data_IF_635099025504
#
_entry.id   IF_635099025504
#
_cell.length_a   1.000
_cell.length_b   1.000
_cell.length_c   1.000
_cell.angle_alpha   90.00
_cell.angle_beta   90.00
_cell.angle_gamma   90.00
#
_symmetry.space_group_name_H-M   'P 1'
#
loop_
_entity.id
_entity.type
_entity.pdbx_description
1 polymer ?
#
# COMPACT_ATOMS: atom_id res chain seq x y z
N UNK A 1 33.90 -1.92 -21.88
CA UNK A 1 31.86 -2.19 -22.37
C UNK A 1 31.06 -2.71 -21.01
N UNK A 2 30.78 -2.48 -20.43
CA UNK A 2 30.18 -3.60 -19.54
C UNK A 2 28.60 -3.05 -18.81
N UNK A 3 27.38 -3.96 -19.30
CA UNK A 3 26.17 -3.28 -18.83
C UNK A 3 26.24 -2.89 -17.74
N UNK A 4 25.32 -1.44 -17.93
CA UNK A 4 24.58 -0.87 -16.88
C UNK A 4 22.80 -1.12 -16.84
N UNK A 5 23.01 -1.94 -16.71
CA UNK A 5 21.34 -2.69 -16.13
C UNK A 5 21.19 -2.78 -14.65
N UNK A 6 21.03 -1.55 -14.47
CA UNK A 6 20.48 -1.08 -13.13
C UNK A 6 19.07 -1.74 -12.80
N UNK A 7 19.06 -2.33 -11.92
CA UNK A 7 17.88 -2.82 -11.59
C UNK A 7 16.63 -1.37 -11.88
N UNK A 8 16.75 -0.56 -12.09
CA UNK A 8 15.94 0.39 -12.39
C UNK A 8 15.15 -0.20 -14.17
N UNK A 9 15.55 -0.60 -14.60
CA UNK A 9 14.73 -1.72 -15.86
C UNK A 9 13.75 -3.01 -15.17
N UNK A 10 13.94 -3.70 -13.63
CA UNK A 10 13.35 -4.27 -13.04
C UNK A 10 11.95 -3.52 -12.69
N UNK A 11 12.43 -2.63 -12.08
CA UNK A 11 11.62 -1.81 -11.34
C UNK A 11 10.59 -0.92 -12.10
N UNK A 12 11.30 -0.80 -13.75
CA UNK A 12 10.68 -0.05 -14.40
C UNK A 12 9.93 -0.80 -15.47
N UNK A 13 9.86 -2.41 -15.91
CA UNK A 13 9.35 -3.06 -16.20
C UNK A 13 8.46 -3.96 -15.35
N UNK A 14 8.71 -3.91 -14.02
CA UNK A 14 7.25 -4.82 -13.43
C UNK A 14 6.58 -3.55 -13.12
N UNK A 15 6.15 -2.44 -13.30
CA UNK A 15 5.80 -1.49 -12.74
C UNK A 15 4.94 -0.70 -13.94
N UNK A 16 5.29 -1.19 -15.30
CA UNK A 16 5.09 -0.92 -16.63
C UNK A 16 4.01 -1.83 -17.11
N UNK A 17 4.06 -3.35 -17.03
CA UNK A 17 3.17 -4.00 -17.03
C UNK A 17 1.96 -4.11 -16.08
N UNK A 18 2.15 -3.09 -14.82
CA UNK A 18 1.16 -2.77 -13.21
C UNK A 18 0.24 -1.86 -13.74
N UNK A 19 0.80 -0.72 -14.18
CA UNK A 19 -0.01 0.38 -14.75
C UNK A 19 -1.13 0.17 -15.67
N UNK A 20 -0.47 -0.59 -16.97
CA UNK A 20 -1.44 -1.07 -17.58
C UNK A 20 -2.44 -1.76 -16.72
N UNK A 21 -2.51 -2.75 -15.70
CA UNK A 21 -3.87 -3.48 -15.04
C UNK A 21 -4.69 -2.84 -14.34
N UNK A 22 -3.59 -1.61 -13.79
CA UNK A 22 -4.82 -0.03 -12.96
C UNK A 22 -5.05 0.25 -14.40
N UNK A 23 -4.84 0.94 -15.30
CA UNK A 23 -5.58 1.89 -16.17
C UNK A 23 -6.94 0.93 -16.27
N UNK A 24 -7.19 -0.50 -16.98
CA UNK A 24 -8.03 -1.32 -17.15
C UNK A 24 -9.01 -1.59 -15.77
N UNK A 25 -9.04 -1.17 -14.58
CA UNK A 25 -9.70 -1.53 -13.54
C UNK A 25 -10.82 -0.63 -13.22
N UNK A 26 -11.70 -0.31 -14.22
CA UNK A 26 -12.95 0.23 -13.76
C UNK A 26 -14.06 -0.47 -12.42
N UNK A 27 -13.97 0.62 -11.45
CA UNK A 27 -14.48 0.50 -10.49
C UNK A 27 -16.05 0.91 -10.87
N UNK A 28 -16.46 0.00 -11.38
CA UNK A 28 -18.41 0.01 -11.63
C UNK A 28 -19.00 0.57 -10.48
N UNK A 29 -19.45 1.26 -9.83
CA UNK A 29 -20.59 1.99 -9.09
C UNK A 29 -22.14 1.75 -9.58
N UNK A 30 -22.60 0.55 -8.50
CA UNK A 30 -24.24 0.68 -9.23
C UNK A 30 -24.25 1.01 -7.45
N UNK A 31 -25.06 2.31 -7.24
CA UNK A 31 -25.57 2.58 -5.67
C UNK A 31 -27.46 3.03 -5.98
N UNK A 32 -27.88 1.73 -4.95
CA UNK A 32 -29.49 2.27 -5.37
C UNK A 32 -30.19 3.10 -4.24
N UNK A 33 -30.28 4.20 -5.70
CA UNK A 33 -30.97 5.49 -5.17
C UNK A 33 -31.50 5.64 -3.83
N UNK A 34 -32.58 4.59 -2.96
CA UNK A 34 -33.42 4.58 -1.81
C UNK A 34 -32.58 4.55 -0.67
N UNK A 35 -31.30 4.37 -0.11
CA UNK A 35 -30.58 4.34 0.84
C UNK A 35 -29.98 6.42 0.93
N UNK A 36 -29.95 6.74 -0.05
CA UNK A 36 -29.47 8.48 0.17
C UNK A 36 -30.74 8.96 0.61
N UNK A 37 -31.89 9.04 0.52
CA UNK A 37 -33.25 9.76 1.02
C UNK A 37 -33.31 9.77 2.52
N UNK A 38 -32.93 8.16 2.96
CA UNK A 38 -32.68 7.77 4.00
C UNK A 38 -32.19 8.32 5.43
N UNK A 39 -30.59 8.25 4.58
CA UNK A 39 -29.64 9.08 5.68
C UNK A 39 -29.66 10.46 5.67
N UNK A 40 -29.94 11.48 4.56
CA UNK A 40 -30.79 12.83 4.92
C UNK A 40 -31.67 13.00 5.84
N UNK A 41 -32.21 12.50 5.93
CA UNK A 41 -33.61 12.43 7.14
C UNK A 41 -33.20 12.17 8.61
N UNK A 42 -32.05 11.46 8.58
CA UNK A 42 -31.84 11.71 10.18
C UNK A 42 -31.48 12.90 10.73
N UNK A 43 -30.26 13.42 9.62
CA UNK A 43 -29.53 14.77 9.79
C UNK A 43 -30.41 16.24 9.87
N UNK A 44 -31.51 15.94 10.48
CA UNK A 44 -32.12 17.57 9.64
C UNK A 44 -33.43 17.66 10.82
N UNK A 45 -32.84 17.13 12.36
CA UNK A 45 -33.50 17.74 13.14
C UNK A 45 -32.69 18.73 13.82
N UNK A 46 -33.37 19.92 13.61
CA UNK A 46 -33.31 21.36 14.41
C UNK A 46 -34.32 22.40 13.26
N UNK A 47 -35.19 23.21 13.74
CA UNK A 47 -35.43 24.03 12.94
C UNK A 47 -35.08 25.19 12.82
N UNK A 48 -34.88 26.15 12.15
CA UNK A 48 -35.17 27.97 11.67
C UNK A 48 -34.83 28.11 10.62
N UNK A 49 -35.42 29.31 10.58
CA UNK A 49 -35.39 29.78 8.92
C UNK A 49 -34.25 30.32 8.25
N UNK A 50 -33.60 30.20 8.77
CA UNK A 50 -31.43 29.80 8.02
C UNK A 50 -31.39 28.82 8.10
N UNK A 51 -32.29 28.08 8.55
CA UNK A 51 -31.94 26.02 8.37
C UNK A 51 -32.27 26.09 7.21
N UNK A 52 -33.46 26.52 6.66
CA UNK A 52 -34.34 26.47 5.33
C UNK A 52 -32.90 26.57 3.85
N UNK A 53 -32.26 27.66 4.01
CA UNK A 53 -31.75 27.84 3.09
C UNK A 53 -30.11 26.88 3.37
N UNK A 54 -29.90 26.72 4.42
CA UNK A 54 -28.57 25.65 5.01
C UNK A 54 -28.86 24.41 4.01
N UNK A 55 -30.48 24.21 4.54
CA UNK A 55 -30.93 22.71 4.06
C UNK A 55 -31.24 22.19 2.69
N UNK A 56 -30.98 23.52 2.21
CA UNK A 56 -31.51 23.24 0.58
C UNK A 56 -29.96 23.41 -0.34
N UNK A 57 -29.25 23.77 0.45
CA UNK A 57 -27.79 24.23 -0.09
C UNK A 57 -26.93 22.89 -0.02
N UNK A 58 -27.31 21.89 1.12
CA UNK A 58 -26.97 20.61 1.53
C UNK A 58 -27.63 19.37 0.90
N UNK A 59 -28.96 19.83 0.31
CA UNK A 59 -29.20 19.13 -0.65
C UNK A 59 -29.11 19.02 -2.42
N UNK A 60 -28.77 20.74 -2.13
CA UNK A 60 -28.29 20.93 -4.03
C UNK A 60 -26.44 19.97 -3.59
N UNK A 61 -25.89 20.18 -3.06
CA UNK A 61 -24.92 19.61 -2.87
C UNK A 61 -24.63 17.90 -2.82
N UNK A 62 -25.50 17.45 -2.65
CA UNK A 62 -26.04 15.96 -2.53
C UNK A 62 -26.17 15.64 -4.07
N UNK A 63 -26.61 16.38 -4.70
CA UNK A 63 -27.18 16.40 -6.01
C UNK A 63 -26.01 16.36 -6.90
N UNK A 64 -25.25 17.55 -6.91
CA UNK A 64 -23.70 17.88 -7.54
C UNK A 64 -22.71 16.26 -7.22
N UNK A 65 -22.74 15.68 -6.08
CA UNK A 65 -21.99 14.79 -5.77
C UNK A 65 -22.52 13.47 -6.76
N UNK A 66 -23.78 13.55 -7.30
CA UNK A 66 -24.51 11.63 -7.59
C UNK A 66 -24.32 12.50 -8.87
N UNK A 67 -24.22 13.54 -9.69
CA UNK A 67 -23.81 14.12 -11.10
C UNK A 67 -22.39 13.68 -10.85
N UNK A 68 -21.53 14.14 -9.81
CA UNK A 68 -19.84 13.52 -9.90
C UNK A 68 -19.58 12.33 -10.59
N UNK A 69 -20.29 11.51 -9.38
CA UNK A 69 -20.40 10.11 -9.27
C UNK A 69 -20.76 9.50 -10.93
N UNK A 70 -21.95 10.22 -11.02
CA UNK A 70 -22.36 9.95 -12.83
C UNK A 70 -20.89 9.75 -13.61
N UNK A 71 -20.25 10.92 -13.78
CA UNK A 71 -19.20 11.93 -14.99
C UNK A 71 -18.24 10.51 -14.41
N UNK A 72 -17.89 10.52 -13.38
CA UNK A 72 -16.51 9.15 -12.95
C UNK A 72 -17.03 7.66 -13.73
N UNK A 73 -17.78 7.33 -13.33
CA UNK A 73 -19.08 5.96 -14.10
C UNK A 73 -18.49 6.29 -15.77
N UNK A 74 -19.06 7.58 -16.69
CA UNK A 74 -18.66 7.45 -17.84
C UNK A 74 -17.49 7.91 -18.11
N UNK A 75 -16.10 7.79 -16.93
CA UNK A 75 -14.59 7.78 -17.04
C UNK A 75 -14.62 10.12 -17.57
N UNK A 76 -15.51 10.51 -17.43
CA UNK A 76 -15.33 11.97 -17.84
C UNK A 76 -15.20 12.55 -16.24
N UNK A 77 -13.91 12.42 -16.38
CA UNK A 77 -13.28 13.03 -14.98
C UNK A 77 -13.21 14.60 -15.09
N UNK A 78 -13.51 15.59 -16.15
CA UNK A 78 -13.12 16.70 -16.22
C UNK A 78 -14.30 17.36 -15.11
N UNK A 79 -15.73 16.55 -16.18
CA UNK A 79 -17.00 17.53 -15.41
C UNK A 79 -17.07 16.53 -13.89
N UNK A 80 -16.56 15.49 -13.84
CA UNK A 80 -16.81 15.13 -12.09
C UNK A 80 -16.01 16.02 -11.30
N UNK A 81 -14.97 16.88 -11.45
CA UNK A 81 -14.70 17.75 -11.30
C UNK A 81 -14.86 19.07 -10.72
N UNK A 82 -16.13 19.41 -11.79
CA UNK A 82 -16.59 19.88 -12.33
C UNK A 82 -18.01 20.50 -10.81
N UNK A 83 -18.43 19.31 -10.73
CA UNK A 83 -19.62 18.66 -10.21
C UNK A 83 -19.03 18.70 -8.28
N UNK A 84 -18.06 18.16 -8.57
CA UNK A 84 -17.66 18.35 -6.77
C UNK A 84 -17.50 19.18 -6.52
N UNK A 85 -16.77 20.21 -7.34
CA UNK A 85 -16.40 21.42 -7.00
C UNK A 85 -17.68 22.26 -6.89
N UNK A 86 -19.07 21.87 -7.35
CA UNK A 86 -20.07 22.41 -7.03
C UNK A 86 -20.69 22.39 -5.79
N UNK A 87 -20.68 20.88 -5.79
CA UNK A 87 -21.11 20.54 -4.21
C UNK A 87 -20.28 20.78 -3.20
N UNK A 88 -18.76 21.71 -2.80
CA UNK A 88 -17.83 21.94 -2.31
C UNK A 88 -18.27 23.40 -1.74
N UNK A 89 -18.85 23.70 -2.69
CA UNK A 89 -18.88 25.32 -3.13
C UNK A 89 -20.02 25.58 -2.01
N UNK A 90 -21.63 24.98 -2.33
CA UNK A 90 -22.40 24.87 -1.51
C UNK A 90 -22.47 24.03 -0.15
N UNK A 91 -21.44 23.46 0.17
CA UNK A 91 -21.30 22.41 1.17
C UNK A 91 -20.18 21.96 1.34
N UNK A 92 -18.74 22.50 2.44
CA UNK A 92 -17.30 22.21 2.29
C UNK A 92 -17.07 21.50 3.55
N UNK A 93 -18.46 20.87 4.66
CA UNK A 93 -18.02 19.88 5.92
C UNK A 93 -18.23 18.50 5.65
N UNK A 94 -18.41 18.16 4.21
CA UNK A 94 -18.63 16.37 3.73
C UNK A 94 -17.20 16.25 3.48
N UNK A 95 -16.66 15.39 3.79
CA UNK A 95 -15.20 14.49 3.41
C UNK A 95 -15.50 13.90 1.92
N UNK A 96 -16.46 13.60 1.96
CA UNK A 96 -16.71 12.44 1.03
C UNK A 96 -16.50 13.52 -0.36
N UNK A 97 -16.81 15.11 -0.68
CA UNK A 97 -17.14 15.65 -1.94
C UNK A 97 -15.41 15.53 -1.87
N UNK A 98 -14.39 16.24 -0.70
CA UNK A 98 -12.95 16.11 -1.29
C UNK A 98 -12.05 14.94 -1.66
N UNK A 99 -12.75 13.94 -0.62
CA UNK A 99 -11.96 12.04 -0.71
C UNK A 99 -12.61 11.73 -2.51
N UNK A 100 -13.67 11.65 -3.11
CA UNK A 100 -14.39 11.61 -4.26
C UNK A 100 -13.51 12.79 -5.69
N UNK A 101 -13.39 14.22 -5.22
CA UNK A 101 -12.36 14.82 -6.35
C UNK A 101 -10.96 14.39 -6.19
N UNK A 102 -10.50 13.92 -5.08
CA UNK A 102 -9.23 13.36 -5.50
C UNK A 102 -9.33 12.22 -6.00
N UNK A 103 -9.90 11.31 -6.05
CA UNK A 103 -9.89 10.22 -7.12
C UNK A 103 -10.33 11.02 -8.60
N UNK A 104 -11.06 11.53 -8.68
CA UNK A 104 -11.02 12.41 -10.39
C UNK A 104 -9.97 12.72 -10.74
N UNK A 105 -8.92 13.70 -9.47
CA UNK A 105 -8.11 14.09 -10.05
C UNK A 105 -6.53 13.42 -9.94
N UNK A 106 -6.47 12.20 -9.62
CA UNK A 106 -5.42 11.03 -9.38
C UNK A 106 -6.05 10.48 -10.83
N UNK A 107 -7.07 9.89 -11.14
CA UNK A 107 -7.26 9.42 -12.48
C UNK A 107 -7.13 10.58 -13.70
N UNK A 108 -6.87 12.13 -13.62
CA UNK A 108 -5.91 12.32 -14.51
C UNK A 108 -5.01 13.04 -14.44
N UNK A 109 -4.04 12.13 -13.64
CA UNK A 109 -2.51 12.42 -13.10
C UNK A 109 -2.37 13.57 -12.32
N UNK A 110 -3.40 14.43 -11.78
CA UNK A 110 -3.54 15.45 -11.02
C UNK A 110 -2.85 15.26 -9.67
N UNK A 111 -1.92 14.86 -9.22
CA UNK A 111 -1.35 14.15 -7.54
C UNK A 111 -1.34 15.17 -6.98
N UNK A 112 -1.08 16.71 -7.09
CA UNK A 112 -0.76 17.52 -6.35
C UNK A 112 -2.00 17.68 -5.80
N UNK A 113 -3.43 18.37 -6.66
CA UNK A 113 -4.58 18.39 -6.30
C UNK A 113 -5.26 17.38 -5.50
N UNK A 114 -4.87 16.10 -6.15
CA UNK A 114 -5.47 15.07 -5.61
C UNK A 114 -5.18 14.79 -4.07
N UNK A 115 -3.92 15.14 -3.94
CA UNK A 115 -2.91 14.96 -2.80
C UNK A 115 -3.92 16.44 -1.57
N UNK A 116 -3.92 17.58 -1.88
CA UNK A 116 -4.55 18.14 -1.85
C UNK A 116 -5.85 17.98 -1.01
N UNK A 117 -6.78 17.43 -1.67
CA UNK A 117 -7.89 17.13 -1.64
C UNK A 117 -8.20 16.12 -0.74
N UNK A 118 -7.42 15.26 -0.26
CA UNK A 118 -6.95 13.80 0.52
C UNK A 118 -6.72 14.24 1.86
N UNK A 119 -5.93 15.53 2.04
CA UNK A 119 -5.76 15.83 3.39
C UNK A 119 -6.87 16.66 4.04
N UNK A 120 -7.27 17.59 2.78
CA UNK A 120 -8.53 18.43 3.17
C UNK A 120 -9.48 17.30 3.66
N UNK A 121 -9.33 15.95 3.41
CA UNK A 121 -10.86 15.33 3.31
C UNK A 121 -10.48 14.64 4.58
N UNK A 122 -9.33 14.03 5.65
CA UNK A 122 -8.61 13.89 6.04
C UNK A 122 -8.57 14.82 7.52
N UNK A 123 -8.80 15.79 7.03
CA UNK A 123 -8.73 17.09 8.24
C UNK A 123 -10.46 17.18 8.47
N UNK A 124 -11.16 17.26 7.71
CA UNK A 124 -12.66 16.95 8.16
C UNK A 124 -13.06 15.87 8.79
N UNK A 125 -12.51 14.34 8.32
CA UNK A 125 -12.88 13.16 9.01
C UNK A 125 -11.88 12.49 8.83
N UNK A 126 -10.89 12.23 9.90
CA UNK A 126 -10.18 11.32 10.22
C UNK A 126 -10.75 10.15 10.19
N UNK A 127 -11.51 9.65 9.96
CA UNK A 127 -11.93 8.17 9.95
C UNK A 127 -12.58 7.73 8.39
N UNK A 128 -12.11 8.71 7.42
CA UNK A 128 -12.59 8.74 6.16
C UNK A 128 -11.52 7.64 5.23
N UNK A 129 -11.64 6.09 5.27
CA UNK A 129 -10.69 5.33 4.91
C UNK A 129 -10.41 5.99 3.16
N UNK A 130 -11.35 6.02 2.69
CA UNK A 130 -11.18 6.39 1.33
C UNK A 130 -10.08 7.73 0.96
N UNK A 131 -10.36 8.30 2.38
CA UNK A 131 -9.20 9.53 1.86
C UNK A 131 -7.58 9.28 2.05
N UNK A 132 -7.93 8.39 3.20
CA UNK A 132 -6.43 7.51 3.76
C UNK A 132 -6.15 6.66 2.82
N UNK A 133 -6.83 5.87 2.09
CA UNK A 133 -6.67 5.06 1.03
C UNK A 133 -5.37 5.95 -0.11
N UNK A 134 -6.27 6.89 -0.98
CA UNK A 134 -6.15 7.59 -1.86
C UNK A 134 -4.42 8.93 -1.86
N UNK A 135 -4.42 9.21 -0.34
CA UNK A 135 -3.32 9.84 0.44
C UNK A 135 -1.92 9.30 0.12
N UNK A 136 -2.25 7.83 0.54
CA UNK A 136 -1.52 6.80 0.81
C UNK A 136 -0.62 6.51 -0.35
N UNK A 137 -1.87 6.04 -1.51
CA UNK A 137 -1.15 5.94 -2.78
C UNK A 137 -0.40 7.08 -3.52
N UNK A 138 -1.03 8.34 -3.01
CA UNK A 138 -0.58 9.31 -4.14
C UNK A 138 1.32 9.56 -3.85
N UNK A 139 0.86 9.32 -2.06
CA UNK A 139 2.33 9.35 -1.54
C UNK A 139 3.32 8.66 -2.07
N UNK A 140 2.94 6.99 -2.38
CA UNK A 140 3.83 6.17 -2.94
C UNK A 140 4.39 6.33 -4.35
N UNK A 141 3.24 6.81 -5.00
CA UNK A 141 3.40 7.22 -6.38
C UNK A 141 4.29 8.30 -6.48
N UNK A 142 4.31 9.64 -5.47
CA UNK A 142 5.41 10.58 -5.25
C UNK A 142 6.71 9.91 -5.44
N UNK A 143 6.93 8.95 -4.58
CA UNK A 143 7.85 8.19 -3.98
C UNK A 143 8.51 7.89 -5.34
N UNK A 144 7.42 7.15 -6.19
CA UNK A 144 8.26 6.30 -7.13
C UNK A 144 8.34 6.88 -8.36
N UNK A 145 8.35 8.45 -8.64
CA UNK A 145 8.85 9.56 -9.32
C UNK A 145 10.21 9.89 -8.93
N UNK A 146 10.30 10.09 -7.69
CA UNK A 146 11.82 10.43 -7.57
C UNK A 146 13.03 9.59 -8.13
N UNK A 147 14.25 10.18 -8.72
CA UNK A 147 14.74 9.67 -9.51
C UNK A 147 16.43 9.39 -8.56
N UNK A 148 16.19 9.98 -6.98
CA UNK A 148 17.21 9.75 -5.92
C UNK A 148 16.89 8.84 -4.94
N UNK A 149 17.29 7.91 -4.89
CA UNK A 149 16.86 6.86 -3.74
C UNK A 149 18.11 7.58 -2.05
N UNK A 150 17.16 8.21 -1.08
CA UNK A 150 17.33 9.12 -0.08
C UNK A 150 16.64 8.85 1.24
N UNK A 151 17.69 8.25 1.74
CA UNK A 151 16.51 8.38 3.26
C UNK A 151 15.49 8.95 3.78
N UNK A 152 15.60 10.14 3.25
CA UNK A 152 14.11 11.43 3.17
C UNK A 152 12.56 10.52 2.38
N UNK A 153 13.06 9.65 1.27
CA UNK A 153 12.01 9.01 0.54
C UNK A 153 11.77 7.37 1.45
N UNK A 154 12.11 7.22 1.99
CA UNK A 154 12.63 5.97 2.96
C UNK A 154 11.30 6.15 4.13
N UNK A 155 11.47 7.58 4.61
CA UNK A 155 10.30 8.40 5.44
C UNK A 155 9.35 8.68 4.88
N UNK A 156 8.80 8.74 3.71
CA UNK A 156 7.99 9.50 2.41
C UNK A 156 6.77 8.24 2.35
N UNK A 157 7.62 6.66 1.90
CA UNK A 157 6.94 5.88 1.73
C UNK A 157 6.18 5.57 3.26
N UNK A 158 7.28 5.28 4.33
CA UNK A 158 6.85 4.81 5.58
C UNK A 158 5.91 5.46 5.58
N UNK A 159 5.22 6.98 5.75
CA UNK A 159 4.18 7.82 5.44
C UNK A 159 3.06 7.03 4.97
N UNK A 160 3.17 6.85 3.94
CA UNK A 160 2.47 6.20 2.89
C UNK A 160 2.03 4.90 3.21
N UNK A 161 2.62 4.40 3.43
CA UNK A 161 2.41 2.63 4.21
C UNK A 161 1.28 3.27 5.50
N UNK A 162 1.54 3.79 6.29
CA UNK A 162 0.47 4.44 7.71
C UNK A 162 -0.63 4.58 7.13
N UNK A 163 -0.80 5.71 6.22
CA UNK A 163 -2.06 5.75 5.84
C UNK A 163 -2.47 5.01 5.15
N UNK A 164 -1.91 4.12 4.29
CA UNK A 164 -2.66 2.62 4.03
C UNK A 164 -3.29 1.83 5.31
N UNK A 165 -2.50 1.70 6.23
CA UNK A 165 -2.51 0.95 7.28
C UNK A 165 -3.90 1.63 7.81
N UNK A 166 -3.79 2.67 8.08
CA UNK A 166 -4.75 3.56 8.97
C UNK A 166 -6.48 3.21 8.15
N UNK A 167 -6.20 3.34 6.92
CA UNK A 167 -7.54 2.71 5.53
C UNK A 167 -8.13 1.24 6.10
N UNK A 168 -6.71 0.24 6.28
CA UNK A 168 -7.07 -0.82 6.72
C UNK A 168 -8.15 -0.83 7.80
N UNK A 169 -7.67 -0.41 8.59
CA UNK A 169 -8.12 -0.79 10.15
C UNK A 169 -9.79 0.24 10.23
N UNK A 170 -10.17 1.09 9.36
CA UNK A 170 -11.63 1.28 9.01
C UNK A 170 -12.37 0.42 8.06
N UNK A 171 -11.53 -0.43 7.67
CA UNK A 171 -12.07 -1.45 6.12
C UNK A 171 -13.03 -2.80 7.31
N UNK A 172 -12.62 -2.75 8.00
CA UNK A 172 -12.74 -4.01 8.93
C UNK A 172 -13.31 -4.96 8.20
N UNK A 173 -13.08 -6.59 8.66
CA UNK A 173 -14.41 -7.79 7.49
C UNK A 173 -15.94 -7.06 7.55
N UNK A 174 -16.11 -6.80 6.58
CA UNK A 174 -17.68 -6.32 5.95
C UNK A 174 -18.25 -7.37 4.88
N UNK A 175 -19.29 -7.61 5.15
CA UNK A 175 -20.01 -7.90 4.08
C UNK A 175 -20.63 -7.02 2.67
N UNK A 176 -19.78 -5.88 2.94
CA UNK A 176 -20.05 -4.87 1.79
C UNK A 176 -18.85 -5.43 0.45
N UNK A 177 -19.14 -5.29 -0.91
CA UNK A 177 -18.80 -5.70 -1.85
C UNK A 177 -17.53 -4.61 -2.10
N UNK A 178 -18.06 -3.57 -1.68
CA UNK A 178 -17.42 -2.20 -2.70
C UNK A 178 -15.95 -2.44 -1.19
N UNK A 179 -16.36 -2.55 -0.06
CA UNK A 179 -15.54 -2.60 0.94
C UNK A 179 -14.54 -3.59 0.75
N UNK A 180 -14.53 -4.63 0.19
CA UNK A 180 -13.73 -6.17 -0.18
C UNK A 180 -12.80 -5.89 -0.74
N UNK A 181 -13.94 -4.84 -2.11
CA UNK A 181 -12.65 -4.43 -3.02
C UNK A 181 -11.97 -3.52 -2.85
N UNK A 182 -11.98 -2.25 -1.96
CA UNK A 182 -11.13 -1.60 -1.57
C UNK A 182 -10.31 -2.21 -0.54
N UNK A 183 -10.38 -3.19 0.22
CA UNK A 183 -9.48 -3.92 1.29
C UNK A 183 -8.40 -4.47 0.01
N UNK A 184 -8.76 -5.63 -1.16
CA UNK A 184 -7.55 -5.61 -1.78
C UNK A 184 -6.64 -5.02 -2.18
N UNK A 185 -7.59 -4.09 -2.97
CA UNK A 185 -6.00 -2.99 -2.75
C UNK A 185 -5.61 -1.92 -2.07
N UNK A 186 -5.73 -1.86 -0.94
CA UNK A 186 -5.34 -1.76 0.30
C UNK A 186 -3.90 -2.46 0.59
N UNK A 187 -4.34 -3.57 0.47
CA UNK A 187 -3.34 -4.99 0.10
C UNK A 187 -2.36 -4.91 -0.39
N UNK A 188 -2.38 -4.58 -1.69
CA UNK A 188 -1.74 -4.79 -2.62
C UNK A 188 -1.13 -3.30 -2.89
N UNK A 189 -1.06 -2.12 -2.37
CA UNK A 189 -0.73 -0.95 -2.38
C UNK A 189 0.24 -0.80 -1.03
N UNK A 190 -0.22 -1.84 0.05
CA UNK A 190 0.80 -2.39 1.14
C UNK A 190 2.03 -3.05 0.81
N UNK A 191 1.69 -4.04 0.37
CA UNK A 191 3.25 -4.74 0.02
C UNK A 191 3.95 -3.90 -1.31
N UNK A 192 3.15 -3.19 -1.87
CA UNK A 192 4.09 -2.09 -3.11
C UNK A 192 5.19 -1.01 -2.12
N UNK A 193 4.39 -0.86 -1.36
CA UNK A 193 5.07 0.51 -0.36
C UNK A 193 6.24 -0.48 0.59
N UNK A 194 5.79 -1.40 1.02
CA UNK A 194 7.15 -2.23 1.63
C UNK A 194 7.88 -2.54 0.90
N UNK A 195 7.78 -3.55 -0.40
CA UNK A 195 8.57 -3.60 -1.45
C UNK A 195 9.40 -2.48 -2.45
N UNK A 196 8.99 -1.15 -2.05
CA UNK A 196 9.56 -0.11 -2.48
C UNK A 196 10.63 -0.12 -1.59
N UNK A 197 10.25 -0.08 0.20
CA UNK A 197 11.21 0.38 0.56
C UNK A 197 12.58 -0.55 1.08
N UNK A 198 11.91 -1.86 0.83
CA UNK A 198 13.12 -2.75 0.83
C UNK A 198 14.09 -2.45 -0.60
N UNK A 199 13.60 -1.89 -1.66
CA UNK A 199 14.72 -1.44 -2.84
C UNK A 199 15.02 -0.67 -2.94
N UNK A 200 14.89 0.85 -1.83
CA UNK A 200 15.19 1.88 -1.78
C UNK A 200 16.84 2.08 -0.68
N UNK A 201 16.70 0.96 0.12
CA UNK A 201 17.21 0.50 1.21
C UNK A 201 18.59 -0.19 0.58
N UNK A 202 17.84 -1.10 -0.19
CA UNK A 202 19.72 -1.90 -1.42
C UNK A 202 20.10 -1.19 -1.64
N UNK A 203 19.71 0.11 -2.82
CA UNK A 203 19.99 0.69 -3.25
C UNK A 203 20.89 2.09 -2.72
N UNK A 204 20.61 2.33 -1.26
CA UNK A 204 21.05 3.21 -0.48
C UNK A 204 22.58 2.26 0.17
N UNK A 205 22.30 1.22 0.30
CA UNK A 205 23.70 0.41 1.01
C UNK A 205 24.36 0.01 -0.38
N UNK A 206 24.01 0.23 -1.43
CA UNK A 206 25.16 -0.40 -2.85
C UNK A 206 25.73 0.85 -2.58
N UNK A 207 24.96 2.35 -2.54
CA UNK A 207 25.75 3.69 -2.60
C UNK A 207 26.98 3.72 -1.71
N UNK A 208 26.57 3.41 -0.41
CA UNK A 208 27.18 3.29 1.21
C UNK A 208 28.78 2.57 0.55
N UNK A 209 28.35 1.11 0.61
CA UNK A 209 29.76 0.39 0.43
C UNK A 209 30.40 0.69 -0.80
N UNK A 210 30.15 1.03 -1.55
CA UNK A 210 30.49 1.91 -3.25
C UNK A 210 31.22 3.38 -2.67
N UNK A 211 31.16 4.12 -1.72
CA UNK A 211 31.93 5.16 -0.90
C UNK A 211 33.09 4.33 -0.22
N UNK A 212 32.65 3.15 0.49
CA UNK A 212 33.70 2.91 1.36
C UNK A 212 34.88 2.45 0.89
N UNK A 213 33.86 1.61 -0.10
CA UNK A 213 35.44 0.97 -1.26
C UNK A 213 36.26 2.01 -2.08
N UNK A 214 36.26 3.10 -1.81
CA UNK A 214 36.42 3.55 -2.71
C UNK A 214 37.45 4.69 -1.56
N UNK A 215 36.72 5.03 -0.36
CA UNK A 215 37.76 5.34 0.78
C UNK A 215 38.67 4.65 1.33
N UNK A 216 38.30 3.10 1.33
CA UNK A 216 39.61 2.09 1.51
C UNK A 216 40.70 2.11 0.34
N UNK A 217 40.32 2.69 -0.73
CA UNK A 217 41.35 2.53 -1.69
C UNK A 217 42.34 3.71 -1.38
N UNK A 218 41.52 4.90 -1.02
CA UNK A 218 42.22 6.00 -0.68
C UNK A 218 43.06 6.08 0.25
N UNK A 219 42.78 5.07 1.50
CA UNK A 219 43.71 5.22 2.33
C UNK A 219 45.00 3.76 1.83
N UNK A 220 44.99 2.84 1.14
CA UNK A 220 45.44 1.40 0.64
C UNK A 220 46.53 2.46 -0.15
N UNK A 221 46.36 3.15 -1.20
CA UNK A 221 47.38 3.63 -1.54
C UNK A 221 48.42 4.77 -0.81
N UNK A 222 47.51 5.76 0.04
CA UNK A 222 48.41 6.54 1.14
C UNK A 222 49.33 5.49 1.86
N UNK A 223 49.01 4.33 2.82
CA UNK A 223 49.94 3.44 3.32
C UNK A 223 50.41 2.26 3.12
N UNK A 224 50.60 2.67 1.46
CA UNK A 224 51.14 1.76 0.95
C UNK A 224 50.46 -0.18 1.09
N UNK A 225 49.44 0.15 1.71
CA UNK A 225 48.85 -1.27 1.80
C UNK A 225 48.65 -2.17 1.06
N UNK A 226 49.21 -3.42 0.69
CA UNK A 226 47.89 -4.57 -0.17
C UNK A 226 47.31 -5.18 0.18
N UNK A 227 45.73 -4.73 -0.07
CA UNK A 227 44.42 -4.76 0.18
C UNK A 227 44.14 -5.99 -0.39
N UNK A 228 43.50 -7.24 -0.15
CA UNK A 228 42.89 -8.16 -1.07
C UNK A 228 41.25 -8.04 -1.13
N UNK A 229 41.15 -6.86 -2.04
CA UNK A 229 40.05 -6.80 -2.50
C UNK A 229 38.93 -7.43 -2.75
N UNK A 230 38.78 -8.91 -3.28
CA UNK A 230 38.37 -9.84 -3.65
C UNK A 230 37.70 -10.69 -2.00
N UNK A 231 38.97 -10.90 -1.09
CA UNK A 231 38.33 -11.30 0.01
C UNK A 231 37.51 -10.49 1.15
N UNK A 232 37.81 -9.24 1.23
CA UNK A 232 37.19 -7.88 1.22
C UNK A 232 35.50 -7.79 0.89
N UNK A 233 35.53 -7.96 -0.29
CA UNK A 233 34.16 -8.08 -0.71
C UNK A 233 33.40 -9.13 -0.56
N UNK A 234 33.77 -10.24 -0.83
CA UNK A 234 33.09 -11.83 0.43
C UNK A 234 33.37 -11.45 1.20
N UNK A 235 33.76 -10.77 2.17
CA UNK A 235 33.66 -10.61 3.62
C UNK A 235 32.48 -9.43 3.84
N UNK A 236 32.21 -8.28 3.22
CA UNK A 236 31.08 -7.39 3.32
C UNK A 236 30.01 -7.98 2.51
N UNK A 237 29.57 -8.76 1.49
CA UNK A 237 29.10 -9.49 1.13
C UNK A 237 28.04 -10.24 1.93
N UNK A 238 29.07 -11.20 2.89
CA UNK A 238 28.88 -12.53 3.72
C UNK A 238 27.75 -11.62 4.85
N UNK A 239 28.07 -10.03 4.85
CA UNK A 239 27.59 -9.77 5.92
C UNK A 239 26.58 -8.50 5.75
N UNK A 240 26.12 -8.48 4.32
CA UNK A 240 25.09 -7.64 4.01
C UNK A 240 24.15 -8.16 3.30
N UNK A 241 24.19 -9.27 2.59
CA UNK A 241 23.50 -10.53 2.00
C UNK A 241 23.34 -11.42 3.06
N UNK A 242 22.23 -11.16 3.45
CA UNK A 242 21.23 -12.31 3.87
C UNK A 242 20.41 -12.27 2.77
N UNK A 243 20.48 -13.22 1.81
CA UNK A 243 19.61 -13.70 0.86
C UNK A 243 18.37 -14.49 1.42
N UNK A 244 17.32 -13.25 1.76
CA UNK A 244 16.11 -14.09 2.25
C UNK A 244 15.47 -15.84 1.60
N UNK A 245 15.82 -16.63 2.26
CA UNK A 245 15.14 -18.06 1.45
C UNK A 245 14.23 -17.81 0.56
N UNK A 246 14.07 -18.41 -0.25
CA UNK A 246 12.71 -17.74 -1.26
C UNK A 246 11.59 -18.81 -0.69
N UNK A 247 11.85 -19.80 -0.28
CA UNK A 247 10.97 -20.99 0.83
C UNK A 247 10.36 -20.16 2.28
N UNK A 248 11.01 -18.78 2.26
CA UNK A 248 10.31 -18.16 3.49
C UNK A 248 9.22 -17.36 3.05
N UNK A 249 9.26 -17.16 1.85
CA UNK A 249 7.85 -16.24 1.83
C UNK A 249 7.10 -16.99 0.73
N UNK A 250 5.77 -16.37 0.97
CA UNK A 250 4.36 -16.81 0.81
C UNK A 250 4.52 -16.36 -0.45
N UNK A 251 3.99 -17.78 -1.65
CA UNK A 251 3.89 -17.55 -2.79
C UNK A 251 2.63 -16.84 -3.33
N UNK A 252 1.68 -16.11 -2.34
CA UNK A 252 0.23 -15.91 -2.62
C UNK A 252 0.44 -14.17 -2.36
N UNK A 253 1.17 -14.03 -0.76
CA UNK A 253 0.82 -12.45 -0.64
C UNK A 253 2.74 -12.08 -1.01
N UNK A 254 3.68 -12.80 -1.64
CA UNK A 254 5.01 -12.19 -1.79
C UNK A 254 5.46 -11.73 -0.39
N UNK A 255 5.08 -11.83 0.93
CA UNK A 255 5.75 -11.70 2.33
C UNK A 255 6.00 -12.90 2.48
N UNK A 256 6.92 -12.59 3.70
CA UNK A 256 7.45 -13.59 4.77
C UNK A 256 6.07 -13.97 5.29
N UNK A 257 6.19 -15.17 5.51
CA UNK A 257 5.20 -16.51 6.04
C UNK A 257 5.17 -16.29 7.80
N UNK A 258 4.21 -15.06 8.16
CA UNK A 258 4.45 -15.19 9.81
C UNK A 258 3.41 -16.64 10.42
N UNK A 259 2.21 -17.12 9.72
CA UNK A 259 1.63 -18.54 9.98
C UNK A 259 1.90 -19.68 8.51
N UNK A 260 3.07 -19.70 8.64
CA UNK A 260 3.10 -20.97 7.47
C UNK A 260 2.33 -22.32 7.69
N UNK A 261 1.32 -22.42 6.64
CA UNK A 261 0.40 -23.23 6.89
C UNK A 261 1.41 -24.73 4.90
N UNK A 262 1.48 -26.03 5.94
CA UNK A 262 2.06 -26.73 4.74
C UNK A 262 0.89 -27.60 4.11
N UNK A 263 1.15 -27.68 2.45
CA UNK A 263 0.03 -28.09 2.13
C UNK A 263 0.41 -29.57 1.83
N UNK A 264 -0.62 -30.44 0.90
CA UNK A 264 0.35 -31.78 0.71
C UNK A 264 0.96 -31.76 -0.50
N UNK A 265 0.56 -30.94 -1.13
CA UNK A 265 1.39 -30.94 -2.57
C UNK A 265 3.17 -29.95 -1.85
N UNK A 266 3.08 -29.73 -0.40
CA UNK A 266 4.93 -29.76 0.08
C UNK A 266 5.35 -28.48 0.01
N UNK A 267 4.03 -27.42 -0.32
CA UNK A 267 3.96 -26.03 -0.51
C UNK A 267 3.77 -25.62 0.63
N UNK A 268 4.24 -24.24 1.47
CA UNK A 268 3.59 -23.41 2.94
C UNK A 268 3.38 -22.37 2.26
N UNK A 269 1.75 -22.20 3.11
CA UNK A 269 1.44 -20.63 2.12
C UNK A 269 1.14 -19.60 3.61
N UNK A 270 1.15 -18.63 3.55
CA UNK A 270 0.79 -17.79 4.92
C UNK A 270 -0.91 -18.17 4.98
N UNK A 271 -1.23 -18.53 6.26
CA UNK A 271 -2.29 -18.85 6.49
C UNK A 271 -3.44 -18.03 6.30
N UNK A 272 -3.13 -16.77 6.35
CA UNK A 272 -4.23 -15.81 6.36
C UNK A 272 -4.66 -15.55 4.73
N UNK A 273 -3.25 -16.05 3.98
CA UNK A 273 -3.53 -16.04 2.77
C UNK A 273 -4.48 -16.97 2.14
N UNK A 274 -3.66 -18.21 2.47
CA UNK A 274 -4.49 -19.96 2.16
C UNK A 274 -5.97 -19.86 2.45
N UNK A 275 -6.69 -19.57 3.67
CA UNK A 275 -7.67 -19.34 4.05
C UNK A 275 -8.46 -18.72 2.89
N UNK A 276 -8.25 -17.11 2.59
CA UNK A 276 -8.58 -16.12 1.42
C UNK A 276 -9.17 -17.45 0.39
N UNK A 277 -8.08 -18.07 -0.27
CA UNK A 277 -7.76 -18.61 -1.74
C UNK A 277 -8.99 -19.24 -1.11
N UNK A 278 -9.40 -20.41 -0.29
CA UNK A 278 -10.04 -21.35 0.12
C UNK A 278 -11.75 -21.15 -0.25
N UNK A 279 -11.92 -19.55 0.66
CA UNK A 279 -12.91 -18.91 0.82
C UNK A 279 -13.79 -18.61 -0.54
N UNK A 280 -12.13 -18.29 -1.66
CA UNK A 280 -12.68 -17.69 -2.73
C UNK A 280 -12.66 -18.54 -3.93
N UNK A 281 -12.10 -19.80 -3.97
CA UNK A 281 -12.12 -20.69 -4.71
C UNK A 281 -11.87 -22.29 -4.83
N UNK A 282 -12.37 -22.46 -3.76
CA UNK A 282 -12.74 -23.63 -2.76
C UNK A 282 -11.23 -24.35 -2.45
N UNK A 283 -11.35 -25.68 -1.96
CA UNK A 283 -10.38 -26.11 -1.52
C UNK A 283 -9.32 -26.91 -2.72
N UNK A 284 -8.70 -25.85 -3.17
CA UNK A 284 -7.62 -26.29 -4.48
C UNK A 284 -6.18 -25.48 -4.27
N UNK A 285 -5.20 -26.08 -4.21
CA UNK A 285 -4.15 -25.84 -4.36
C UNK A 285 -3.72 -24.49 -5.66
N UNK A 286 -3.33 -23.33 -5.21
CA UNK A 286 -3.23 -22.44 -5.89
C UNK A 286 -2.15 -22.28 -7.49
N UNK A 287 -1.01 -22.83 -6.81
CA UNK A 287 -0.26 -23.19 -7.32
C UNK A 287 -0.38 -24.57 -8.49
N UNK A 288 -0.12 -25.63 -7.49
CA UNK A 288 -0.50 -26.64 -8.22
C UNK A 288 -2.01 -27.15 -9.04
N UNK A 289 -2.83 -26.82 -8.63
CA UNK A 289 -4.19 -26.89 -8.98
C UNK A 289 -4.95 -28.14 -8.50
N UNK A 290 -4.13 -28.68 -7.57
CA UNK A 290 -4.31 -30.24 -6.79
C UNK A 290 -5.55 -29.84 -6.06
N UNK A 291 -6.81 -30.80 -5.92
CA UNK A 291 -7.79 -30.69 -4.89
C UNK A 291 -7.13 -31.03 -3.78
N UNK A 292 -7.42 -30.20 -2.47
CA UNK A 292 -6.88 -30.39 -0.90
C UNK A 292 -7.70 -30.81 0.24
N UNK A 293 -7.52 -31.79 0.89
CA UNK A 293 -8.46 -32.25 1.76
C UNK A 293 -8.38 -30.73 3.05
N UNK A 294 -9.41 -30.15 3.48
CA UNK A 294 -9.29 -29.33 4.46
C UNK A 294 -8.90 -29.82 5.51
N UNK A 295 -8.84 -30.96 5.91
CA UNK A 295 -8.55 -31.75 7.61
C UNK A 295 -6.94 -32.48 7.30
N UNK A 296 -5.88 -32.00 5.83
CA UNK A 296 -4.60 -32.86 5.67
C UNK A 296 -4.04 -30.50 5.71
N UNK A 297 -4.45 -30.15 6.32
CA UNK A 297 -3.79 -28.74 6.60
C UNK A 297 -2.82 -28.64 7.84
N UNK A 298 -1.81 -28.61 7.71
CA UNK A 298 -0.62 -28.67 8.74
C UNK A 298 -0.04 -27.74 9.14
N UNK A 299 0.47 -26.90 10.62
CA UNK A 299 1.16 -25.79 10.94
C UNK A 299 2.68 -26.26 10.61
N UNK A 300 3.04 -25.41 9.82
CA UNK A 300 4.95 -25.87 9.56
C UNK A 300 5.38 -24.86 10.38
N UNK A 301 5.49 -25.40 11.70
CA UNK A 301 6.21 -25.15 13.07
C UNK A 301 7.87 -24.52 12.83
N UNK A 302 8.45 -25.60 11.68
CA UNK A 302 10.12 -25.61 11.49
C UNK A 302 10.41 -24.92 10.86
N UNK A 303 9.26 -24.49 9.66
CA UNK A 303 9.62 -22.84 9.21
C UNK A 303 9.22 -21.82 9.48
N UNK A 304 8.23 -21.62 10.40
CA UNK A 304 8.11 -20.69 11.72
C UNK A 304 9.23 -20.52 12.27
N UNK A 305 9.99 -21.56 13.13
CA UNK A 305 10.98 -20.88 13.84
C UNK A 305 12.33 -20.94 13.29
N UNK A 306 12.07 -21.36 11.86
CA UNK A 306 13.42 -20.79 10.71
C UNK A 306 13.75 -19.71 10.61
N UNK A 307 12.41 -19.06 10.29
CA UNK A 307 11.87 -17.29 9.80
C UNK A 307 12.35 -16.50 11.09
N UNK A 308 12.06 -16.94 12.45
CA UNK A 308 12.29 -16.27 13.66
C UNK A 308 13.35 -16.43 14.15
N UNK A 309 14.47 -17.13 13.83
CA UNK A 309 15.76 -17.21 14.44
C UNK A 309 16.29 -16.68 13.49
N UNK A 310 16.13 -16.27 12.02
CA UNK A 310 17.10 -15.82 11.04
C UNK A 310 16.48 -14.26 11.34
N UNK A 311 15.46 -13.97 11.54
CA UNK A 311 14.69 -12.44 12.38
C UNK A 311 15.82 -12.24 13.40
N UNK A 312 15.93 -12.91 14.20
CA UNK A 312 16.84 -12.73 15.93
C UNK A 312 18.25 -12.67 15.29
N UNK A 313 18.89 -13.38 14.67
CA UNK A 313 20.08 -13.13 14.33
C UNK A 313 20.64 -12.26 13.14
N UNK A 314 20.00 -11.93 12.48
CA UNK A 314 20.61 -10.66 11.49
C UNK A 314 19.52 -9.33 11.84
N UNK A 315 19.05 -9.11 12.93
CA UNK A 315 17.82 -7.82 13.65
C UNK A 315 17.36 -7.37 12.26
N UNK A 316 16.41 -7.80 12.09
CA UNK A 316 15.70 -7.28 11.04
C UNK A 316 15.04 -6.18 11.09
N UNK A 317 15.57 -5.12 10.95
CA UNK A 317 15.00 -3.42 11.03
C UNK A 317 13.89 -3.27 9.82
N UNK A 318 12.59 -3.31 10.11
CA UNK A 318 11.68 -3.03 8.86
C UNK A 318 11.43 -4.33 8.59
N UNK A 319 9.92 -4.82 8.77
CA UNK A 319 8.97 -4.87 8.75
C UNK A 319 8.04 -6.02 9.07
N UNK A 320 8.06 -5.64 11.02
CA UNK A 320 7.34 -6.58 11.43
C UNK A 320 5.99 -5.59 12.34
N UNK A 321 4.97 -5.83 12.19
CA UNK A 321 4.00 -5.14 12.81
C UNK A 321 3.97 -3.93 14.13
N UNK A 322 3.45 -2.86 14.00
CA UNK A 322 3.33 -1.82 15.02
C UNK A 322 2.47 -1.73 16.26
N UNK A 323 2.99 -3.47 16.76
CA UNK A 323 2.14 -3.66 18.28
C UNK A 323 2.92 -3.92 19.55
N UNK A 324 4.27 -4.01 19.35
CA UNK A 324 5.10 -4.61 20.77
C UNK A 324 5.75 -3.58 21.80
N UNK A 325 4.87 -2.14 21.09
CA UNK A 325 5.70 -1.21 21.80
C UNK A 325 5.38 -0.92 23.48
N UNK A 326 4.46 -1.71 24.25
CA UNK A 326 4.21 -1.56 25.22
C UNK A 326 5.00 -2.60 26.36
N UNK A 327 5.77 -3.05 25.94
CA UNK A 327 6.52 -4.57 27.44
C UNK A 327 7.28 -3.94 27.53
N UNK A 328 8.23 -2.50 27.44
CA UNK A 328 9.39 -2.31 28.47
C UNK A 328 9.41 -1.54 29.00
N UNK A 329 9.32 -1.84 30.73
CA UNK A 329 9.34 -0.94 31.58
C UNK A 329 11.16 -0.70 31.76
N UNK A 330 11.55 0.74 31.54
CA UNK A 330 12.95 1.16 32.33
C UNK A 330 12.72 0.28 33.86
N UNK A 331 14.14 -0.15 34.21
CA UNK A 331 14.74 -0.27 35.16
C UNK A 331 16.38 -0.37 34.86
#
# INVERSE_FOLDING_TARGET
MGNRASNHEEISAFLSEFEYQQKNFSIQYDYPQRKVFKAAKKRNQISHSSNRRCSQNIKKSLEYKVEGNHYIQLKQYKKAIESYTQAINLYDRDSIYFSNRSVANKLLNRFQEAKQDAEKALKIDEHNSRAHFIYGTIILIEVQMFPDTTESLIKQAQLGIKELESAQDQVKISKNEQKNKLRVLINQNLAKGKRMIYLIRQEIDKRNIQSLKQTLLDISHRQQLQLDWNLIEQNIKRKIEIQMPEYFVCPILFEIMEEPILLNSGLSYDKSSIQQQFRQNGYIDPLTRQSIDPLSLIENIQLRNGIIEIKREYGWIGIEHEKDYKAIRFE
#
